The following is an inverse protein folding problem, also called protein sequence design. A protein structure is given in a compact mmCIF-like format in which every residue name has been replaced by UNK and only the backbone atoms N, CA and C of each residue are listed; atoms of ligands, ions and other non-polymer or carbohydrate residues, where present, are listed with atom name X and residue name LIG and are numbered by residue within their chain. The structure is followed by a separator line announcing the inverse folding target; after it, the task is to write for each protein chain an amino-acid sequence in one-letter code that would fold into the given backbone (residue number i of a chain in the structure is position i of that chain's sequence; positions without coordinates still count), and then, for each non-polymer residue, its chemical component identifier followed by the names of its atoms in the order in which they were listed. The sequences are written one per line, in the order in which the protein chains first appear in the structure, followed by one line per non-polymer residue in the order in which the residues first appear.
data_IF_788471579657
#
_entry.id   IF_788471579657
#
_cell.length_a   1.000
_cell.length_b   1.000
_cell.length_c   1.000
_cell.angle_alpha   90.00
_cell.angle_beta   90.00
_cell.angle_gamma   90.00
#
_symmetry.space_group_name_H-M   'P 1'
#
loop_
_entity.id
_entity.type
_entity.pdbx_description
1 polymer ?
#
# COMPACT_ATOMS: atom_id res chain seq x y z
N UNK A 1 -24.97 -15.21 26.28
CA UNK A 1 -24.31 -13.95 25.22
C UNK A 1 -23.81 -14.57 23.82
N UNK A 2 -24.99 -14.13 23.16
CA UNK A 2 -24.62 -14.22 21.70
C UNK A 2 -23.68 -13.26 21.52
N UNK A 3 -22.22 -13.56 20.98
CA UNK A 3 -21.52 -13.08 20.19
C UNK A 3 -21.88 -12.81 19.25
N UNK A 4 -22.33 -11.30 18.90
CA UNK A 4 -22.08 -10.94 17.35
C UNK A 4 -20.85 -10.41 16.58
N UNK A 5 -20.74 -11.78 15.41
CA UNK A 5 -19.88 -11.61 14.64
C UNK A 5 -19.86 -10.50 13.84
N UNK A 6 -19.04 -9.55 13.60
CA UNK A 6 -19.11 -8.19 12.83
C UNK A 6 -17.35 -8.47 11.94
N UNK A 7 -18.11 -8.65 10.68
CA UNK A 7 -17.07 -8.80 9.68
C UNK A 7 -16.59 -7.68 9.11
N UNK A 8 -15.94 -7.11 9.65
CA UNK A 8 -15.86 -5.59 8.63
C UNK A 8 -14.99 -5.57 7.79
N UNK A 9 -15.65 -5.51 6.58
CA UNK A 9 -15.06 -5.75 5.15
C UNK A 9 -14.92 -4.21 4.29
N UNK A 10 -13.73 -3.67 4.86
CA UNK A 10 -13.28 -2.57 4.07
C UNK A 10 -13.37 -2.41 2.73
N UNK A 11 -14.23 -1.93 1.78
CA UNK A 11 -13.69 -1.77 0.36
C UNK A 11 -13.39 -0.17 0.05
N UNK A 12 -12.07 -0.21 -0.03
CA UNK A 12 -11.86 0.87 -1.34
C UNK A 12 -11.41 0.75 -2.94
N UNK A 13 -12.73 1.11 -3.30
CA UNK A 13 -11.83 0.89 -4.74
C UNK A 13 -13.20 1.91 -5.69
N UNK A 14 -12.60 2.99 -5.99
CA UNK A 14 -13.84 4.01 -7.41
C UNK A 14 -13.03 4.06 -8.05
N UNK A 15 -13.01 3.86 -9.49
CA UNK A 15 -12.26 4.65 -10.32
C UNK A 15 -13.27 5.51 -11.31
N UNK A 16 -12.91 6.70 -11.30
CA UNK A 16 -12.86 7.29 -12.57
C UNK A 16 -12.52 8.39 -12.89
N UNK A 17 -12.30 9.41 -13.69
CA UNK A 17 -11.03 10.13 -14.68
C UNK A 17 -11.17 11.49 -13.77
N UNK A 18 -9.70 11.89 -13.18
CA UNK A 18 -9.12 13.34 -13.56
C UNK A 18 -10.44 13.94 -12.79
N UNK A 19 -10.60 14.87 -11.72
CA UNK A 19 -10.99 15.88 -11.22
C UNK A 19 -11.24 15.98 -9.54
N UNK A 20 -10.81 16.40 -8.99
CA UNK A 20 -10.81 16.70 -7.13
C UNK A 20 -12.10 16.64 -6.86
N UNK A 21 -12.29 15.18 -7.29
CA UNK A 21 -13.64 14.27 -6.36
C UNK A 21 -13.57 14.62 -4.42
N UNK A 22 -14.43 15.82 -4.27
CA UNK A 22 -14.63 15.73 -2.65
C UNK A 22 -14.35 13.85 -2.19
N UNK A 23 -13.80 14.13 -1.11
CA UNK A 23 -14.02 13.29 -0.04
C UNK A 23 -15.66 12.66 0.48
N UNK A 24 -15.78 11.15 -0.37
CA UNK A 24 -17.17 11.04 0.07
C UNK A 24 -17.64 10.84 1.06
N UNK A 25 -16.91 11.25 2.13
CA UNK A 25 -17.55 11.46 3.55
C UNK A 25 -16.76 12.59 3.90
N UNK A 26 -16.21 13.56 3.63
CA UNK A 26 -15.39 15.05 3.74
C UNK A 26 -14.19 14.90 4.92
N UNK A 27 -13.62 13.64 4.48
CA UNK A 27 -12.20 13.08 4.91
C UNK A 27 -11.21 14.03 4.03
N UNK A 28 -10.85 15.35 4.97
CA UNK A 28 -9.28 15.95 4.07
C UNK A 28 -8.27 15.33 3.63
N UNK A 29 -7.77 14.14 4.30
CA UNK A 29 -6.83 13.27 3.84
C UNK A 29 -6.97 12.34 2.13
N UNK A 30 -8.38 12.50 2.14
CA UNK A 30 -8.63 11.81 0.95
C UNK A 30 -8.36 12.90 -0.11
N UNK A 31 -7.92 12.25 -1.46
CA UNK A 31 -7.98 12.53 -3.12
C UNK A 31 -7.98 11.58 -4.19
N UNK A 32 -8.42 12.03 -4.94
CA UNK A 32 -8.32 10.86 -6.52
C UNK A 32 -7.45 9.74 -5.96
N UNK A 33 -5.83 10.38 -5.82
CA UNK A 33 -4.84 9.41 -5.91
C UNK A 33 -4.41 8.45 -4.65
N UNK A 34 -4.85 9.29 -3.41
CA UNK A 34 -4.81 8.56 -2.09
C UNK A 34 -5.96 8.58 -1.50
N UNK A 35 -6.58 7.10 -0.87
CA UNK A 35 -7.35 6.52 -0.14
C UNK A 35 -7.33 7.46 1.30
N UNK A 36 -8.66 7.83 2.14
CA UNK A 36 -8.73 7.81 3.40
C UNK A 36 -8.15 6.81 4.07
N UNK A 37 -7.45 6.86 5.18
CA UNK A 37 -6.58 5.92 5.93
C UNK A 37 -7.74 5.78 7.45
N UNK A 38 -7.53 4.75 8.28
CA UNK A 38 -8.29 4.77 9.64
C UNK A 38 -7.51 5.77 10.62
N UNK A 39 -6.79 6.56 10.22
CA UNK A 39 -5.77 7.37 11.44
C UNK A 39 -6.80 7.90 12.58
N UNK A 40 -6.86 7.26 13.80
CA UNK A 40 -7.49 8.25 14.98
C UNK A 40 -9.09 8.38 15.09
N UNK A 41 -9.78 7.89 13.91
CA UNK A 41 -11.14 7.69 13.76
C UNK A 41 -11.58 6.38 13.84
N UNK A 42 -11.17 5.12 14.45
CA UNK A 42 -11.74 4.30 15.00
C UNK A 42 -12.03 4.29 16.50
N UNK A 43 -13.42 3.59 16.40
CA UNK A 43 -14.00 3.44 17.63
C UNK A 43 -14.57 2.03 18.16
N UNK A 44 -14.02 1.66 18.95
CA UNK A 44 -14.48 0.37 19.56
C UNK A 44 -16.06 0.44 19.80
N UNK A 45 -16.87 -0.75 19.03
CA UNK A 45 -18.26 -0.89 19.25
C UNK A 45 -18.33 -1.76 20.81
N UNK A 46 -19.30 -0.68 21.76
CA UNK A 46 -19.52 -0.84 22.78
C UNK A 46 -19.93 -2.65 22.79
N UNK A 47 -19.44 -3.37 23.97
CA UNK A 47 -19.79 -5.29 24.13
C UNK A 47 -19.63 -5.50 23.15
N UNK A 48 -18.84 -5.28 22.20
CA UNK A 48 -17.75 -6.23 21.29
C UNK A 48 -16.64 -6.90 21.40
N UNK A 49 -16.60 -7.75 20.66
CA UNK A 49 -14.55 -8.07 20.83
C UNK A 49 -14.12 -8.29 19.57
N UNK A 50 -13.23 -7.68 19.38
CA UNK A 50 -12.65 -8.07 17.77
C UNK A 50 -12.29 -9.36 17.46
N UNK A 51 -12.74 -9.82 16.44
CA UNK A 51 -12.31 -11.43 16.55
C UNK A 51 -11.26 -11.37 14.36
N UNK A 52 -11.54 -10.81 13.71
CA UNK A 52 -10.57 -10.78 12.59
C UNK A 52 -11.36 -9.44 12.12
N UNK A 53 -9.97 -9.36 11.46
CA UNK A 53 -10.05 -8.20 10.66
C UNK A 53 -9.26 -8.24 9.16
N UNK A 54 -9.78 -7.64 8.08
CA UNK A 54 -9.92 -8.34 6.54
C UNK A 54 -9.49 -7.05 6.11
N UNK A 55 -8.51 -6.88 5.40
CA UNK A 55 -7.74 -5.50 4.82
C UNK A 55 -7.96 -6.02 2.90
N UNK A 56 -8.90 -5.14 2.51
CA UNK A 56 -8.48 -5.79 0.87
C UNK A 56 -7.67 -4.07 0.50
N UNK A 57 -6.65 -3.98 -0.16
CA UNK A 57 -6.11 -3.06 -0.28
C UNK A 57 -5.62 -3.12 -2.06
N UNK A 58 -5.69 -2.12 -2.61
CA UNK A 58 -5.10 -1.69 -4.12
C UNK A 58 -3.39 -1.14 -4.06
N UNK A 59 -2.86 -1.57 -4.96
CA UNK A 59 -1.58 -0.85 -5.22
C UNK A 59 -1.39 0.76 -4.33
N UNK A 60 -0.13 1.07 -4.12
CA UNK A 60 0.30 2.51 -4.25
C UNK A 60 0.06 3.11 -5.88
N UNK A 61 0.35 4.50 -5.81
CA UNK A 61 0.64 5.39 -6.46
C UNK A 61 1.76 4.36 -7.65
N UNK A 62 1.73 5.08 -9.10
CA UNK A 62 2.18 3.78 -9.85
C UNK A 62 2.73 5.05 -11.29
N UNK A 63 3.91 4.45 -11.82
CA UNK A 63 3.56 5.24 -13.69
C UNK A 63 2.65 4.28 -14.24
N UNK A 64 2.24 5.48 -15.59
CA UNK A 64 1.36 5.06 -16.42
C UNK A 64 1.79 3.64 -16.82
N UNK A 65 1.10 2.60 -17.35
CA UNK A 65 1.51 1.43 -18.18
C UNK A 65 1.45 1.54 -19.61
N UNK A 66 1.09 2.24 -20.24
CA UNK A 66 1.02 2.88 -21.25
C UNK A 66 1.43 4.61 -21.53
N UNK A 67 1.88 4.67 -23.01
CA UNK A 67 2.21 6.08 -22.98
C UNK A 67 1.18 7.42 -23.13
N UNK A 68 0.87 8.01 -22.23
CA UNK A 68 -0.23 9.25 -22.80
C UNK A 68 0.20 10.30 -23.12
N UNK A 69 -0.25 10.39 -24.48
CA UNK A 69 -0.14 11.53 -25.52
C UNK A 69 0.37 12.90 -24.50
N UNK A 70 1.18 13.61 -24.98
CA UNK A 70 1.22 15.00 -24.15
C UNK A 70 1.64 14.70 -23.24
N UNK A 71 2.05 13.69 -22.52
CA UNK A 71 2.51 13.85 -21.04
C UNK A 71 3.87 14.11 -20.62
N UNK A 72 4.46 15.13 -20.21
CA UNK A 72 5.52 15.73 -19.64
C UNK A 72 5.50 15.46 -18.46
N UNK A 73 5.13 14.62 -18.01
CA UNK A 73 5.50 14.68 -16.46
C UNK A 73 7.15 14.12 -15.81
N UNK A 74 7.68 14.05 -15.23
CA UNK A 74 8.95 13.24 -14.91
C UNK A 74 8.74 12.32 -13.83
N UNK A 75 9.02 10.94 -14.28
CA UNK A 75 8.86 9.75 -13.33
C UNK A 75 10.07 9.40 -12.94
N UNK A 76 10.73 9.94 -11.53
CA UNK A 76 11.92 9.39 -10.70
C UNK A 76 11.75 8.54 -9.85
N UNK A 77 12.20 7.57 -9.89
CA UNK A 77 12.20 6.14 -9.08
C UNK A 77 13.69 5.77 -8.40
N UNK A 78 14.39 6.69 -8.88
CA UNK A 78 16.42 6.63 -8.96
C UNK A 78 16.58 6.30 -6.76
N UNK A 79 15.71 7.18 -6.06
CA UNK A 79 15.70 6.55 -5.04
C UNK A 79 15.50 5.21 -4.50
N UNK A 80 15.00 4.58 -5.05
CA UNK A 80 15.15 3.34 -4.39
C UNK A 80 13.15 3.00 -4.09
N UNK A 81 12.86 1.72 -3.86
CA UNK A 81 11.67 1.65 -2.72
C UNK A 81 12.34 1.40 -1.66
N UNK A 82 12.18 1.50 -0.14
CA UNK A 82 13.16 1.39 0.71
C UNK A 82 12.01 1.21 1.37
N UNK A 83 11.87 -0.40 0.69
CA UNK A 83 11.28 -1.99 1.62
C UNK A 83 12.15 -2.61 2.41
N UNK A 84 12.96 -1.45 3.49
CA UNK A 84 13.95 -2.41 3.89
C UNK A 84 13.08 -3.38 4.89
N UNK A 85 12.64 -4.08 4.33
CA UNK A 85 11.80 -5.68 5.34
C UNK A 85 12.87 -6.36 5.78
N UNK A 86 14.01 -6.20 6.95
CA UNK A 86 14.81 -7.00 7.02
C UNK A 86 14.33 -7.63 8.07
N UNK A 87 13.31 -8.00 7.86
CA UNK A 87 12.68 -9.18 8.74
C UNK A 87 11.62 -9.98 8.54
N UNK A 88 11.21 -10.22 7.26
CA UNK A 88 10.38 -10.96 6.39
C UNK A 88 11.73 -12.25 6.02
N UNK A 89 12.57 -12.81 6.85
CA UNK A 89 13.43 -13.89 6.46
C UNK A 89 12.93 -14.96 5.93
N UNK A 90 11.73 -15.53 6.74
CA UNK A 90 11.24 -16.47 6.81
C UNK A 90 9.82 -17.04 6.00
N UNK A 91 9.40 -16.36 5.07
CA UNK A 91 7.93 -17.00 3.94
C UNK A 91 8.20 -16.63 2.73
N UNK A 92 8.22 -17.76 2.20
CA UNK A 92 8.37 -18.12 0.38
C UNK A 92 7.88 -17.24 -0.12
N UNK A 93 8.62 -16.45 -0.98
CA UNK A 93 8.15 -15.53 -2.08
C UNK A 93 7.97 -14.31 -2.15
N UNK A 94 8.02 -13.54 -0.77
CA UNK A 94 8.19 -12.48 -1.30
C UNK A 94 9.91 -11.86 -1.33
N UNK A 95 10.77 -12.41 -1.75
CA UNK A 95 12.14 -12.00 -1.97
C UNK A 95 11.89 -11.51 -3.97
N UNK A 96 11.14 -10.66 -3.98
CA UNK A 96 11.73 -9.47 -5.19
C UNK A 96 12.58 -8.70 -4.81
N UNK A 97 14.12 -9.26 -5.09
CA UNK A 97 15.03 -8.42 -4.81
C UNK A 97 14.37 -7.00 -5.40
N UNK A 98 14.57 -6.02 -4.51
CA UNK A 98 14.28 -4.72 -4.69
C UNK A 98 15.45 -4.50 -5.94
N UNK A 99 14.79 -4.55 -7.22
CA UNK A 99 15.15 -3.99 -8.61
C UNK A 99 15.41 -2.52 -8.49
N UNK A 100 16.52 -2.34 -7.40
CA UNK A 100 17.45 -1.72 -7.59
C UNK A 100 18.01 -1.39 -8.97
N UNK A 101 17.34 -1.53 -9.76
CA UNK A 101 17.82 -1.28 -11.71
C UNK A 101 18.67 -0.15 -10.74
N UNK A 102 19.90 -0.06 -10.54
CA UNK A 102 21.35 0.78 -10.13
C UNK A 102 21.51 0.95 -11.67
N UNK A 103 21.10 2.28 -11.96
CA UNK A 103 21.02 2.60 -13.05
C UNK A 103 22.36 2.67 -13.57
N UNK A 104 22.54 1.15 -14.52
CA UNK A 104 23.76 0.86 -15.39
C UNK A 104 24.01 1.93 -16.52
N UNK A 105 23.53 3.08 -16.33
CA UNK A 105 23.45 3.97 -18.06
C UNK A 105 22.85 3.28 -18.67
N UNK A 106 22.15 2.31 -19.10
CA UNK A 106 21.20 1.88 -20.08
C UNK A 106 19.96 2.49 -20.10
N UNK A 107 19.54 3.56 -20.97
CA UNK A 107 18.19 3.94 -21.12
C UNK A 107 17.39 2.58 -21.24
N UNK A 108 17.16 1.96 -19.87
CA UNK A 108 15.51 1.10 -20.28
C UNK A 108 14.45 1.97 -21.04
N UNK A 109 13.55 1.23 -21.37
CA UNK A 109 12.16 1.42 -22.19
C UNK A 109 11.43 2.68 -21.40
N UNK A 110 12.01 2.53 -20.22
CA UNK A 110 11.40 3.76 -19.54
C UNK A 110 11.46 5.10 -19.64
N UNK A 111 12.88 5.39 -20.39
CA UNK A 111 13.40 6.39 -20.55
C UNK A 111 13.11 6.81 -22.37
N UNK A 112 12.82 5.76 -22.75
CA UNK A 112 12.02 6.40 -24.03
C UNK A 112 10.18 6.83 -23.97
N UNK A 113 9.71 6.60 -22.48
CA UNK A 113 8.74 6.46 -22.13
C UNK A 113 7.96 8.09 -21.51
N UNK A 114 8.55 8.11 -20.58
CA UNK A 114 8.67 9.39 -19.99
C UNK A 114 10.01 10.30 -19.49
N UNK A 115 10.24 11.91 -18.97
CA UNK A 115 11.06 11.77 -18.29
C UNK A 115 11.86 10.81 -17.01
N UNK A 116 12.67 10.92 -16.49
CA UNK A 116 13.01 10.57 -15.58
C UNK A 116 13.51 8.59 -15.37
N UNK A 117 13.79 7.97 -14.35
CA UNK A 117 14.18 6.49 -14.13
C UNK A 117 12.92 5.61 -14.01
N UNK A 118 12.14 6.06 -13.99
CA UNK A 118 10.58 4.69 -13.58
C UNK A 118 10.19 3.92 -15.06
N UNK A 119 10.38 2.62 -14.56
CA UNK A 119 9.93 2.23 -15.78
C UNK A 119 8.28 2.11 -15.75
N UNK A 120 7.28 1.47 -17.19
CA UNK A 120 5.92 1.50 -17.27
C UNK A 120 5.61 0.39 -15.89
N UNK A 121 4.16 0.98 -15.46
CA UNK A 121 3.73 0.15 -13.97
C UNK A 121 4.22 0.02 -13.23
N UNK A 122 5.39 1.25 -13.21
CA UNK A 122 6.22 0.97 -11.83
C UNK A 122 5.52 1.76 -10.34
N UNK A 123 5.57 1.07 -9.25
CA UNK A 123 5.44 1.19 -7.55
C UNK A 123 6.60 2.95 -7.92
N UNK A 124 5.82 3.77 -7.52
CA UNK A 124 6.80 5.35 -7.33
C UNK A 124 7.06 4.97 -5.60
N UNK A 125 8.21 5.78 -5.22
CA UNK A 125 8.08 6.30 -4.00
C UNK A 125 6.93 6.70 -3.04
N UNK A 126 6.48 7.80 -3.97
CA UNK A 126 5.56 7.70 -3.53
C UNK A 126 4.28 7.00 -2.92
N UNK A 127 4.21 5.97 -3.93
CA UNK A 127 3.50 5.30 -3.85
C UNK A 127 3.49 4.06 -2.82
N UNK A 128 4.69 3.51 -2.56
CA UNK A 128 5.56 2.65 -1.19
C UNK A 128 4.83 3.70 0.12
N UNK A 129 5.58 5.20 0.16
CA UNK A 129 5.10 5.75 1.18
C UNK A 129 3.62 5.94 1.69
N UNK A 130 2.39 5.93 1.26
CA UNK A 130 1.35 5.72 0.87
C UNK A 130 1.22 4.33 1.91
N UNK A 131 1.64 2.90 1.33
CA UNK A 131 1.47 1.96 2.28
C UNK A 131 2.19 1.93 3.62
N UNK A 132 3.34 2.49 3.88
CA UNK A 132 4.29 2.33 5.04
C UNK A 132 2.78 3.31 5.90
N UNK A 133 2.45 4.49 5.60
CA UNK A 133 1.34 5.71 6.05
C UNK A 133 0.19 4.39 6.83
N UNK A 134 -0.25 3.94 6.01
CA UNK A 134 -1.06 2.91 5.78
C UNK A 134 -1.01 1.69 7.02
N UNK A 135 0.05 1.53 7.22
CA UNK A 135 0.99 0.42 8.35
C UNK A 135 0.69 0.69 9.87
N UNK A 136 0.86 2.36 9.32
CA UNK A 136 1.29 2.77 10.69
C UNK A 136 0.10 3.44 11.14
N UNK A 137 -1.02 3.65 10.48
CA UNK A 137 -1.98 3.90 11.02
C UNK A 137 -3.59 2.47 11.68
N UNK A 138 -2.88 1.51 10.69
CA UNK A 138 -3.41 0.36 10.84
C UNK A 138 -2.77 -0.23 12.27
N UNK A 139 -1.80 -0.01 12.84
CA UNK A 139 -0.57 -0.24 13.54
C UNK A 139 -1.18 0.06 14.86
N UNK A 140 -1.33 2.11 14.89
CA UNK A 140 -2.08 2.84 15.70
C UNK A 140 -3.41 2.06 16.39
N UNK A 141 -4.02 1.10 15.91
CA UNK A 141 -5.66 0.35 15.91
C UNK A 141 -5.23 -0.56 16.39
N UNK A 142 -4.68 -1.49 15.46
CA UNK A 142 -4.84 -3.17 15.86
C UNK A 142 -3.67 -3.72 16.95
N UNK A 143 -2.87 -2.47 16.96
CA UNK A 143 -1.74 -3.46 18.24
C UNK A 143 -1.86 -2.36 19.34
N UNK A 144 -1.71 -0.74 19.49
CA UNK A 144 -1.57 0.47 20.29
C UNK A 144 -2.79 0.23 21.02
N UNK A 145 -3.79 0.51 19.99
CA UNK A 145 -5.06 1.21 20.94
C UNK A 145 -5.56 -0.51 21.38
N UNK A 146 -5.81 -1.49 20.99
CA UNK A 146 -6.82 -2.77 20.93
C UNK A 146 -5.67 -3.84 21.19
N UNK A 147 -4.87 -3.86 20.71
CA UNK A 147 -3.69 -5.29 21.51
C UNK A 147 -4.09 -6.35 20.67
N UNK A 148 -4.69 -6.33 19.78
CA UNK A 148 -5.53 -7.42 18.92
C UNK A 148 -4.08 -8.21 18.11
N UNK A 149 -3.28 -7.21 17.32
CA UNK A 149 -1.55 -7.78 17.14
C UNK A 149 -1.17 -7.86 18.12
N UNK A 150 0.25 -8.63 18.34
CA UNK A 150 1.62 -8.37 18.83
C UNK A 150 2.41 -7.21 18.14
N UNK A 151 3.36 -6.66 19.44
CA UNK A 151 4.11 -5.77 18.49
C UNK A 151 5.02 -5.67 17.43
N UNK A 152 5.36 -7.22 17.23
CA UNK A 152 6.07 -7.84 15.93
C UNK A 152 6.11 -9.22 15.76
N UNK A 153 5.42 -9.42 14.23
CA UNK A 153 4.95 -10.61 14.30
C UNK A 153 5.87 -11.62 14.08
N UNK A 154 5.65 -12.46 14.97
CA UNK A 154 7.04 -13.69 15.23
C UNK A 154 6.96 -15.12 14.45
N UNK A 155 5.57 -15.32 14.02
CA UNK A 155 5.86 -17.01 13.24
C UNK A 155 4.69 -16.66 11.93
N UNK A 156 4.41 -15.27 11.53
CA UNK A 156 3.30 -15.42 10.31
C UNK A 156 2.06 -16.21 10.89
N UNK A 157 1.54 -16.99 11.72
CA UNK A 157 0.14 -17.18 12.62
C UNK A 157 -0.44 -16.39 12.54
N UNK A 158 0.08 -15.11 12.72
CA UNK A 158 -0.79 -13.83 13.45
C UNK A 158 -1.42 -13.02 12.50
N UNK A 159 -0.82 -13.25 10.77
CA UNK A 159 -1.69 -12.42 10.01
C UNK A 159 -1.36 -13.40 8.95
N UNK A 160 -1.80 -13.37 7.98
CA UNK A 160 -2.25 -13.84 6.31
C UNK A 160 -2.25 -13.06 5.48
N UNK A 161 -1.17 -13.17 4.76
CA UNK A 161 -0.89 -12.03 3.58
C UNK A 161 -0.99 -12.49 1.91
N UNK A 162 -2.29 -12.27 1.52
CA UNK A 162 -2.07 -12.54 -0.27
C UNK A 162 -1.91 -10.98 -1.33
N UNK A 163 -1.09 -11.35 -2.09
CA UNK A 163 -1.18 -10.80 -3.37
C UNK A 163 -1.04 -10.94 -4.56
N UNK A 164 -1.85 -10.53 -5.78
CA UNK A 164 -1.64 -11.08 -7.17
C UNK A 164 0.35 -10.88 -7.35
N UNK A 165 0.52 -11.55 -8.21
CA UNK A 165 1.65 -12.25 -9.05
C UNK A 165 2.40 -10.78 -9.27
N UNK A 166 1.86 -9.49 -9.53
CA UNK A 166 1.83 -8.22 -10.01
C UNK A 166 3.05 -7.81 -9.05
N UNK A 167 4.10 -7.27 -9.41
CA UNK A 167 5.33 -6.67 -7.91
C UNK A 167 5.26 -5.65 -7.77
N UNK A 168 4.26 -4.38 -8.20
CA UNK A 168 4.29 -3.45 -7.59
C UNK A 168 2.73 -3.64 -6.33
N UNK A 169 2.07 -4.31 -6.47
CA UNK A 169 1.39 -4.83 -5.60
C UNK A 169 1.92 -5.63 -4.51
N UNK A 170 2.86 -6.88 -5.14
CA UNK A 170 3.48 -7.18 -4.09
C UNK A 170 4.58 -6.50 -2.70
N UNK A 171 5.59 -4.80 -3.78
CA UNK A 171 5.83 -3.81 -3.24
C UNK A 171 4.85 -3.18 -2.33
N UNK A 172 3.72 -2.84 -2.52
CA UNK A 172 2.88 -2.28 -1.82
C UNK A 172 2.61 -3.27 -0.34
N UNK A 173 2.41 -4.26 -0.36
CA UNK A 173 1.82 -5.02 0.83
C UNK A 173 3.47 -5.12 1.81
N UNK A 174 4.41 -4.99 0.80
CA UNK A 174 5.47 -5.03 1.71
C UNK A 174 6.28 -4.03 2.63
N UNK A 175 5.69 -2.56 1.68
CA UNK A 175 5.84 -1.07 2.15
C UNK A 175 4.82 -1.44 3.51
N UNK A 176 3.94 -1.96 3.90
CA UNK A 176 2.53 -1.79 4.41
C UNK A 176 3.02 -2.87 5.60
N UNK A 177 3.71 -3.66 5.51
CA UNK A 177 4.46 -4.51 6.84
C UNK A 177 5.89 -3.95 7.45
#
# INVERSE_FOLDING_TARGET
MHAKILAVVGFAAVANAAGLIPSPNGDPTYNYCKAATPAGTYQPLAAAQLRLVQLVTRHGDRTPTALVPNDSSTWNCSAGINTDITHMQNTWDIAQNAVTSKDRGVKGWGAFTWNGSCMPGQLTPEGAQMHVELGQDLRGIYVDELGFLPASLQNGSEVYLRSTGVWRVQQSARAML
#
